data_IF_209784034294
#
_entry.id   IF_209784034294
#
_cell.length_a   1.000
_cell.length_b   1.000
_cell.length_c   1.000
_cell.angle_alpha   90.00
_cell.angle_beta   90.00
_cell.angle_gamma   90.00
#
_symmetry.space_group_name_H-M   'P 1'
#
loop_
_entity.id
_entity.type
_entity.pdbx_description
1 polymer ?
#
# COMPACT_ATOMS: atom_id res chain seq x y z
N UNK A 1 -20.25 0.77 7.71
CA UNK A 1 -21.57 -0.89 8.15
C UNK A 1 -21.66 -1.65 6.43
N UNK A 2 -21.55 -0.83 5.30
CA UNK A 2 -21.95 -1.79 3.82
C UNK A 2 -20.88 -2.23 3.62
N UNK A 3 -19.35 -1.79 3.84
CA UNK A 3 -18.28 -2.57 3.39
C UNK A 3 -18.10 -3.63 3.78
N UNK A 4 -17.93 -3.70 5.33
CA UNK A 4 -17.48 -4.95 6.27
C UNK A 4 -18.03 -6.22 5.81
N UNK A 5 -19.88 -6.08 5.73
CA UNK A 5 -20.46 -6.54 4.71
C UNK A 5 -20.24 -7.59 3.20
N UNK A 6 -19.24 -7.28 3.23
CA UNK A 6 -18.52 -7.74 1.56
C UNK A 6 -17.41 -8.10 1.57
N UNK A 7 -16.60 -8.16 2.69
CA UNK A 7 -15.22 -9.21 3.05
C UNK A 7 -15.43 -10.72 2.03
N UNK A 8 -16.59 -11.05 2.50
CA UNK A 8 -16.62 -12.57 2.09
C UNK A 8 -17.11 -12.59 0.44
N UNK A 9 -17.04 -11.96 -0.34
CA UNK A 9 -17.44 -11.55 -1.75
C UNK A 9 -15.84 -11.72 -2.39
N UNK A 10 -15.95 -12.70 -3.59
CA UNK A 10 -14.69 -12.61 -4.33
C UNK A 10 -14.93 -11.54 -5.54
N UNK A 11 -14.10 -11.21 -5.60
CA UNK A 11 -13.87 -10.08 -6.29
C UNK A 11 -12.77 -10.29 -7.67
N UNK A 12 -13.08 -11.50 -8.58
CA UNK A 12 -12.19 -11.71 -9.20
C UNK A 12 -12.22 -11.26 -10.54
N UNK A 13 -12.85 -10.00 -11.24
CA UNK A 13 -13.11 -9.23 -12.13
C UNK A 13 -11.91 -8.06 -11.46
N UNK A 14 -11.75 -7.20 -12.58
CA UNK A 14 -10.76 -5.96 -12.54
C UNK A 14 -10.28 -5.53 -13.82
N UNK A 15 -8.81 -4.97 -13.52
CA UNK A 15 -8.18 -4.16 -14.59
C UNK A 15 -6.98 -4.30 -14.17
N UNK A 16 -5.78 -4.17 -14.65
CA UNK A 16 -4.76 -3.60 -15.02
C UNK A 16 -4.47 -2.24 -14.87
N UNK A 17 -3.60 -1.23 -13.91
CA UNK A 17 -3.15 -0.26 -14.12
C UNK A 17 -1.72 -0.81 -13.97
N UNK A 18 -1.42 1.02 -15.11
CA UNK A 18 0.28 0.70 -15.38
C UNK A 18 0.68 1.89 -15.37
N UNK A 19 1.91 1.97 -15.21
CA UNK A 19 2.35 3.30 -15.40
C UNK A 19 4.20 3.02 -15.46
N UNK A 20 4.33 3.93 -16.74
CA UNK A 20 5.70 4.42 -17.04
C UNK A 20 6.59 6.05 -16.77
N UNK A 21 7.07 6.06 -15.77
CA UNK A 21 8.11 7.64 -15.74
C UNK A 21 8.55 7.88 -16.69
N UNK A 22 8.27 9.33 -16.50
CA UNK A 22 8.79 10.11 -17.99
C UNK A 22 10.33 9.85 -18.72
N UNK A 23 11.13 9.18 -17.44
CA UNK A 23 13.05 8.99 -17.63
C UNK A 23 13.17 7.81 -18.18
N UNK A 24 11.77 6.39 -18.33
CA UNK A 24 12.23 5.39 -18.51
C UNK A 24 12.86 4.80 -17.67
N UNK A 25 12.83 5.13 -16.47
CA UNK A 25 13.88 4.43 -15.25
C UNK A 25 12.88 3.40 -14.34
N UNK A 26 11.71 3.90 -14.55
CA UNK A 26 10.53 2.87 -13.31
C UNK A 26 9.36 3.21 -13.76
N UNK A 27 9.06 1.65 -14.27
CA UNK A 27 7.83 0.89 -14.34
C UNK A 27 6.91 0.52 -13.28
N UNK A 28 5.45 0.94 -13.23
CA UNK A 28 4.58 -0.07 -12.34
C UNK A 28 3.51 -1.09 -13.13
N UNK A 29 3.33 -2.03 -12.82
CA UNK A 29 1.84 -2.66 -12.84
C UNK A 29 1.25 -3.30 -11.66
N UNK A 30 -0.20 -2.82 -11.74
CA UNK A 30 -0.95 -3.27 -10.36
C UNK A 30 -2.10 -3.58 -11.27
N UNK A 31 -2.48 -4.88 -10.11
CA UNK A 31 -3.94 -5.37 -10.72
C UNK A 31 -4.71 -5.17 -9.28
N UNK A 32 -5.74 -4.36 -9.92
CA UNK A 32 -6.93 -4.08 -9.02
C UNK A 32 -8.10 -4.57 -9.75
N UNK A 33 -8.82 -5.19 -8.48
CA UNK A 33 -10.02 -6.13 -8.78
C UNK A 33 -11.58 -5.64 -8.25
N UNK A 34 -11.96 -5.76 -8.72
CA UNK A 34 -13.66 -5.52 -8.30
C UNK A 34 -14.69 -6.92 -8.43
N UNK A 35 -16.13 -6.86 -8.26
CA UNK A 35 -16.83 -7.70 -8.43
C UNK A 35 -17.42 -8.25 -10.01
N UNK A 36 -17.27 -7.00 -10.63
CA UNK A 36 -18.30 -7.57 -12.24
C UNK A 36 -17.12 -6.61 -13.04
N UNK A 37 -17.45 -7.20 -14.28
CA UNK A 37 -16.73 -6.63 -15.31
C UNK A 37 -17.27 -4.74 -16.08
N UNK A 38 -18.56 -5.02 -15.75
CA UNK A 38 -18.93 -3.85 -15.72
C UNK A 38 -18.64 -2.54 -14.97
N UNK A 39 -18.16 -2.60 -13.74
CA UNK A 39 -17.34 -2.07 -13.20
C UNK A 39 -15.85 -1.44 -13.46
N UNK A 40 -15.25 -3.02 -13.78
CA UNK A 40 -14.28 -2.68 -14.07
C UNK A 40 -13.76 -2.17 -15.76
N UNK A 41 -14.58 -1.59 -16.32
CA UNK A 41 -14.70 -0.88 -17.76
C UNK A 41 -15.21 0.63 -16.92
N UNK A 42 -15.68 0.82 -16.53
CA UNK A 42 -15.88 2.13 -15.96
C UNK A 42 -14.40 3.18 -16.54
N UNK A 43 -14.47 4.39 -16.58
CA UNK A 43 -13.53 5.07 -16.64
C UNK A 43 -12.78 6.18 -15.36
N UNK A 44 -14.07 5.39 -14.22
CA UNK A 44 -13.34 6.18 -12.78
C UNK A 44 -12.51 4.69 -12.26
N UNK A 45 -13.02 4.01 -12.28
CA UNK A 45 -12.30 2.48 -11.95
C UNK A 45 -10.80 2.61 -12.53
N UNK A 46 -10.58 2.75 -14.18
CA UNK A 46 -9.28 2.78 -14.77
C UNK A 46 -8.48 3.99 -14.61
N UNK A 47 -9.38 4.56 -14.12
CA UNK A 47 -8.73 6.05 -13.34
C UNK A 47 -7.99 6.09 -11.67
N UNK A 48 -8.86 4.80 -11.34
CA UNK A 48 -7.84 4.65 -9.85
C UNK A 48 -6.67 3.83 -10.56
N UNK A 49 -7.27 3.09 -11.50
CA UNK A 49 -5.89 1.90 -11.30
C UNK A 49 -4.45 2.33 -12.10
N UNK A 50 -4.73 3.36 -12.77
CA UNK A 50 -3.91 4.07 -12.96
C UNK A 50 -3.29 5.09 -11.91
N UNK A 51 -3.90 5.69 -10.89
CA UNK A 51 -3.55 7.16 -10.06
C UNK A 51 -2.87 6.05 -9.23
N UNK A 52 -2.98 4.56 -9.09
CA UNK A 52 -2.29 3.89 -8.52
C UNK A 52 -1.14 2.88 -8.80
N UNK A 53 -0.81 2.85 -9.98
CA UNK A 53 0.51 2.98 -10.67
C UNK A 53 1.63 3.53 -10.17
N UNK A 54 0.70 5.20 -10.86
CA UNK A 54 1.69 6.27 -10.29
C UNK A 54 1.99 6.73 -9.01
N UNK A 55 1.24 5.85 -7.94
CA UNK A 55 1.36 5.78 -6.66
C UNK A 55 2.15 5.20 -6.47
N UNK A 56 2.78 3.84 -6.53
CA UNK A 56 3.26 3.24 -5.89
C UNK A 56 5.13 3.24 -6.74
N UNK A 57 4.80 3.66 -7.95
CA UNK A 57 6.44 4.34 -9.19
C UNK A 57 6.58 5.24 -7.73
N UNK A 58 6.24 6.35 -7.33
CA UNK A 58 6.74 7.64 -6.46
C UNK A 58 6.94 7.16 -5.06
N UNK A 59 5.80 6.20 -4.38
CA UNK A 59 5.93 6.21 -3.35
C UNK A 59 6.69 5.11 -2.52
N UNK A 60 6.88 3.76 -3.39
CA UNK A 60 8.03 2.40 -3.37
C UNK A 60 7.24 1.37 -2.34
N UNK A 61 6.35 1.37 -2.32
CA UNK A 61 5.42 -0.04 -0.87
C UNK A 61 6.20 -0.89 -1.13
N UNK A 62 6.77 -1.93 -0.59
CA UNK A 62 6.89 -3.46 -0.73
C UNK A 62 5.90 -4.33 -0.59
N UNK A 63 4.98 -3.80 -0.17
CA UNK A 63 3.62 -4.70 0.05
C UNK A 63 2.20 -4.24 -0.14
N UNK A 64 1.24 -4.55 -0.08
CA UNK A 64 -0.21 -3.62 -0.66
C UNK A 64 -0.89 -4.03 0.73
N UNK A 65 -0.19 -4.68 2.02
CA UNK A 65 -0.66 -4.46 3.03
C UNK A 65 0.01 -5.25 4.31
N UNK A 66 0.13 -4.72 5.35
CA UNK A 66 1.26 -5.63 6.61
C UNK A 66 1.49 -6.72 6.05
N UNK A 67 0.23 -7.67 6.41
CA UNK A 67 0.45 -8.82 6.65
C UNK A 67 0.41 -9.91 5.25
N UNK A 68 0.67 -9.19 4.42
CA UNK A 68 2.19 -9.36 3.08
C UNK A 68 3.43 -9.07 3.33
N UNK A 69 3.66 -8.41 4.24
CA UNK A 69 5.34 -8.49 4.88
C UNK A 69 5.55 -9.59 5.09
N UNK A 70 6.98 -10.06 5.32
CA UNK A 70 7.31 -11.71 5.55
C UNK A 70 7.83 -10.87 7.25
N UNK A 71 7.59 -11.55 7.97
CA UNK A 71 8.11 -11.62 9.45
C UNK A 71 9.47 -11.67 9.76
N UNK A 72 9.78 -11.96 9.04
CA UNK A 72 12.18 -11.57 8.61
C UNK A 72 11.89 -10.07 8.51
N UNK A 73 11.23 -9.51 8.25
CA UNK A 73 11.57 -8.04 7.64
C UNK A 73 10.80 -7.44 8.71
N UNK A 74 9.95 -7.49 9.52
CA UNK A 74 9.51 -6.92 10.45
C UNK A 74 10.22 -6.78 11.25
N UNK A 75 10.33 -8.23 12.18
CA UNK A 75 11.72 -8.68 12.79
C UNK A 75 12.94 -8.29 12.76
N UNK A 76 13.26 -8.21 11.63
CA UNK A 76 14.47 -7.20 11.40
C UNK A 76 14.94 -5.58 11.77
N UNK A 77 13.69 -4.81 11.27
CA UNK A 77 13.24 -3.01 11.10
C UNK A 77 12.95 -3.29 12.73
N UNK A 78 12.27 -4.11 13.64
CA UNK A 78 12.48 -3.82 14.68
C UNK A 78 13.63 -3.83 15.66
N UNK A 79 14.37 -4.84 15.59
CA UNK A 79 15.31 -4.99 16.10
C UNK A 79 16.36 -3.76 15.32
N UNK A 80 16.79 -3.37 14.56
CA UNK A 80 17.75 -2.30 13.94
C UNK A 80 17.04 -0.67 14.65
N UNK A 81 15.37 -0.62 15.16
CA UNK A 81 14.90 0.64 15.66
C UNK A 81 15.13 0.50 17.11
N UNK A 82 15.19 -0.98 18.06
CA UNK A 82 15.73 -1.25 19.40
C UNK A 82 16.98 -0.89 19.39
N UNK A 83 18.00 -1.50 18.78
CA UNK A 83 19.55 -0.74 18.65
C UNK A 83 19.69 0.26 18.42
N UNK A 84 18.88 1.68 18.20
CA UNK A 84 19.15 2.84 17.55
C UNK A 84 18.56 3.63 18.85
N UNK A 85 17.29 3.11 19.72
CA UNK A 85 17.11 3.49 21.00
C UNK A 85 17.97 3.26 21.98
N UNK A 86 18.63 2.39 21.97
CA UNK A 86 19.78 1.73 23.17
C UNK A 86 20.39 2.33 22.93
N UNK A 87 21.15 2.68 22.24
CA UNK A 87 22.74 3.51 21.82
C UNK A 87 22.46 5.28 22.11
N UNK A 88 21.20 5.58 22.82
CA UNK A 88 20.71 6.83 23.27
C UNK A 88 21.37 6.80 24.70
N UNK A 89 20.73 7.92 25.35
CA UNK A 89 20.41 7.61 27.08
C UNK A 89 19.66 6.63 27.64
N UNK A 90 19.93 6.45 28.97
CA UNK A 90 19.61 5.41 29.71
C UNK A 90 18.10 5.90 29.42
N UNK A 91 16.78 5.08 28.93
CA UNK A 91 15.63 4.77 29.07
C UNK A 91 15.00 3.52 29.60
N UNK A 92 13.79 3.88 30.23
CA UNK A 92 12.81 2.41 30.66
C UNK A 92 12.90 1.84 29.85
N UNK A 93 12.59 0.26 29.95
CA UNK A 93 12.17 -0.53 28.90
C UNK A 93 11.00 0.04 28.37
N UNK A 94 9.80 0.45 28.96
CA UNK A 94 8.72 0.59 28.77
C UNK A 94 8.45 1.96 27.69
N UNK A 95 9.65 3.11 27.92
CA UNK A 95 9.74 3.94 26.91
C UNK A 95 10.35 3.70 25.64
N UNK A 96 11.12 2.67 25.66
CA UNK A 96 11.93 2.35 24.60
C UNK A 96 10.82 1.44 23.53
N UNK A 97 9.87 0.54 24.49
CA UNK A 97 9.48 -0.02 23.57
C UNK A 97 8.16 0.75 22.44
N UNK A 98 7.74 1.70 23.71
CA UNK A 98 6.62 3.14 22.55
C UNK A 98 7.22 3.24 21.97
N UNK A 99 8.39 4.14 21.69
CA UNK A 99 9.51 4.43 20.62
C UNK A 99 9.72 3.87 19.72
N UNK A 100 10.56 1.96 20.05
CA UNK A 100 10.26 1.20 18.75
C UNK A 100 8.77 0.82 18.09
N UNK A 101 7.73 0.77 18.83
CA UNK A 101 6.11 0.73 18.54
C UNK A 101 5.65 1.94 17.81
N UNK A 102 6.05 3.37 17.75
CA UNK A 102 5.74 4.49 16.97
C UNK A 102 6.96 3.92 15.43
N UNK A 103 8.00 4.08 15.74
CA UNK A 103 9.10 3.85 14.29
C UNK A 103 8.39 2.75 13.36
N UNK A 104 8.08 1.72 14.08
CA UNK A 104 7.39 0.29 13.57
C UNK A 104 6.00 0.57 12.86
N UNK A 105 5.37 1.69 13.23
CA UNK A 105 4.03 2.33 13.05
C UNK A 105 3.51 2.93 11.57
N UNK A 106 5.40 3.81 11.72
CA UNK A 106 5.82 5.14 10.13
C UNK A 106 6.20 4.22 9.39
N UNK A 107 7.37 2.63 9.61
CA UNK A 107 7.37 1.73 8.58
C UNK A 107 6.52 1.20 7.73
N UNK A 108 5.41 0.86 8.29
CA UNK A 108 4.46 0.59 8.32
C UNK A 108 3.38 1.14 7.14
N UNK A 109 3.39 2.53 7.49
CA UNK A 109 2.68 3.85 6.91
C UNK A 109 3.41 3.85 5.22
N UNK A 110 4.70 3.72 5.86
CA UNK A 110 5.19 4.41 4.37
C UNK A 110 6.00 2.87 3.53
N UNK A 111 5.69 1.62 3.86
CA UNK A 111 6.15 0.81 3.31
C UNK A 111 4.61 -0.28 2.71
N UNK A 112 3.60 -0.01 3.01
CA UNK A 112 1.92 -0.68 2.96
C UNK A 112 1.53 0.08 1.63
N UNK A 113 1.17 -0.04 0.59
CA UNK A 113 0.50 1.22 -0.06
C UNK A 113 -1.05 1.23 0.72
N UNK A 114 -1.76 0.28 1.39
CA UNK A 114 -2.69 1.15 1.85
C UNK A 114 -3.22 2.15 3.16
N UNK A 115 -1.70 2.19 3.55
CA UNK A 115 -1.79 3.54 4.26
C UNK A 115 -0.94 3.85 4.48
N UNK A 116 -0.53 4.42 2.77
CA UNK A 116 -0.10 5.16 2.30
C UNK A 116 -0.58 6.64 1.84
N UNK A 117 -0.16 7.89 2.62
CA UNK A 117 -0.82 9.16 1.68
C UNK A 117 -0.93 8.83 0.51
N UNK A 118 -2.17 9.41 0.24
CA UNK A 118 -1.87 9.61 -1.74
C UNK A 118 -1.13 10.97 -1.91
N UNK A 119 -0.47 9.92 -3.27
CA UNK A 119 0.48 11.41 -3.90
C UNK A 119 -0.12 12.64 -4.74
N UNK A 120 -1.68 12.07 -5.35
CA UNK A 120 -1.80 13.46 -5.79
C UNK A 120 -3.24 14.29 -4.92
N UNK A 121 -3.13 13.59 -3.26
CA UNK A 121 -4.13 14.31 -2.40
C UNK A 121 -3.58 13.56 -0.83
N UNK A 122 -2.64 14.74 -0.10
CA UNK A 122 -2.02 13.90 1.09
C UNK A 122 -3.11 14.01 2.54
N UNK A 123 -4.47 14.30 2.21
CA UNK A 123 -4.99 14.64 2.84
C UNK A 123 -5.93 12.95 3.26
N UNK A 124 -5.53 12.53 2.15
CA UNK A 124 -6.21 10.76 2.74
C UNK A 124 -5.17 9.65 2.65
N UNK A 125 -5.72 8.18 2.80
CA UNK A 125 -4.42 7.66 2.24
C UNK A 125 -5.06 6.42 1.48
N UNK A 126 -4.40 5.60 0.39
CA UNK A 126 -4.67 4.79 -0.75
C UNK A 126 -6.11 4.14 0.02
N UNK A 127 -5.65 3.40 1.20
CA UNK A 127 -7.34 2.81 1.38
C UNK A 127 -9.08 3.56 1.44
N UNK A 128 -8.53 4.70 2.21
CA UNK A 128 -9.78 5.25 2.42
C UNK A 128 -9.97 6.13 0.69
N UNK A 129 -9.46 6.16 -0.54
CA UNK A 129 -9.36 6.27 -1.80
C UNK A 129 -10.06 5.09 -2.50
N UNK A 130 -9.82 3.59 -2.11
CA UNK A 130 -10.32 2.93 -2.19
C UNK A 130 -11.54 2.59 -1.91
N UNK A 131 -12.00 2.88 -0.47
CA UNK A 131 -13.16 2.54 -0.17
C UNK A 131 -13.78 3.66 -0.06
N UNK A 132 -13.58 5.01 -0.62
CA UNK A 132 -14.62 5.98 -1.53
C UNK A 132 -15.68 5.50 -2.91
N UNK A 133 -14.65 4.78 -3.72
CA UNK A 133 -14.78 4.15 -4.87
C UNK A 133 -15.87 3.03 -4.73
N UNK A 134 -15.62 1.67 -3.55
CA UNK A 134 -15.87 1.12 -3.28
C UNK A 134 -17.75 1.03 -2.90
N UNK A 135 -17.72 2.76 -2.38
CA UNK A 135 -18.43 2.95 -1.67
C UNK A 135 -20.02 3.65 -2.67
N UNK A 136 -19.20 4.39 -3.83
CA UNK A 136 -19.90 4.74 -5.14
C UNK A 136 -20.51 3.53 -5.85
N UNK A 137 -19.77 2.94 -5.93
CA UNK A 137 -20.12 1.80 -7.05
C UNK A 137 -20.61 0.86 -6.46
N UNK A 138 -20.94 0.53 -5.13
CA UNK A 138 -21.38 -0.63 -4.88
C UNK A 138 -20.89 -2.02 -4.70
N UNK A 139 -19.68 -2.13 -5.42
CA UNK A 139 -18.40 -2.97 -5.38
C UNK A 139 -17.96 -2.99 -3.76
N UNK A 140 -17.22 -4.36 -4.03
CA UNK A 140 -15.98 -4.43 -3.07
C UNK A 140 -14.75 -4.08 -4.07
N UNK A 141 -13.68 -3.50 -3.59
CA UNK A 141 -12.59 -3.31 -4.56
C UNK A 141 -11.41 -3.49 -3.82
N UNK A 142 -10.40 -3.94 -4.44
CA UNK A 142 -8.97 -4.22 -3.78
C UNK A 142 -8.03 -4.37 -4.54
N UNK A 143 -6.98 -4.22 -4.07
CA UNK A 143 -5.58 -4.59 -4.63
C UNK A 143 -4.76 -5.63 -4.68
N UNK A 144 -5.30 -6.51 -5.92
CA UNK A 144 -4.34 -8.33 -5.56
C UNK A 144 -3.05 -8.05 -5.56
N UNK A 145 -2.36 -7.13 -6.26
CA UNK A 145 -0.74 -7.21 -6.44
C UNK A 145 -0.10 -6.00 -7.41
N UNK A 146 0.86 -5.53 -6.75
CA UNK A 146 1.39 -4.91 -7.81
C UNK A 146 3.10 -5.48 -8.03
N UNK A 147 3.36 -4.94 -8.74
CA UNK A 147 5.02 -5.00 -9.17
C UNK A 147 5.96 -3.93 -9.51
N UNK A 148 7.11 -3.60 -8.99
CA UNK A 148 7.25 -2.26 -9.24
C UNK A 148 9.24 -2.44 -9.87
N UNK A 149 9.60 -1.72 -11.06
CA UNK A 149 10.48 -2.31 -11.90
C UNK A 149 11.65 -0.29 -11.57
N UNK A 150 12.98 -0.75 -10.96
CA UNK A 150 13.42 0.37 -11.15
C UNK A 150 14.31 0.28 -11.85
N UNK A 151 15.86 1.27 -12.59
CA UNK A 151 16.87 0.62 -13.21
C UNK A 151 17.73 1.18 -12.42
N UNK A 152 18.55 0.12 -11.91
CA UNK A 152 19.48 -0.06 -11.08
C UNK A 152 19.30 -0.25 -9.51
N UNK A 153 18.04 -0.91 -9.48
CA UNK A 153 17.37 -1.31 -7.91
C UNK A 153 17.18 -2.68 -7.93
N UNK A 154 17.63 -3.76 -7.11
CA UNK A 154 17.45 -5.24 -7.21
C UNK A 154 16.20 -5.79 -6.94
N UNK A 155 15.91 -6.71 -7.70
CA UNK A 155 14.31 -7.49 -7.31
C UNK A 155 14.27 -7.74 -5.82
N UNK A 156 12.92 -7.49 -5.44
CA UNK A 156 12.65 -7.15 -4.19
C UNK A 156 12.33 -9.28 -4.05
#
# INVERSE_FOLDING_TARGET
AKVAKRAGKSANEGTIGSYVHFDNKTAVIVELNCETDFVAKTDDFRALAKDLALHIASSAPIAVSQDQIPDEVLERERSVYLEQVKEGDAKPEHIIDKIVEGKMSKFLKHNTLLAQDFVKNQDKTIEELITEVSARTGEKIGVGRFSRIKVGEEPA
#
